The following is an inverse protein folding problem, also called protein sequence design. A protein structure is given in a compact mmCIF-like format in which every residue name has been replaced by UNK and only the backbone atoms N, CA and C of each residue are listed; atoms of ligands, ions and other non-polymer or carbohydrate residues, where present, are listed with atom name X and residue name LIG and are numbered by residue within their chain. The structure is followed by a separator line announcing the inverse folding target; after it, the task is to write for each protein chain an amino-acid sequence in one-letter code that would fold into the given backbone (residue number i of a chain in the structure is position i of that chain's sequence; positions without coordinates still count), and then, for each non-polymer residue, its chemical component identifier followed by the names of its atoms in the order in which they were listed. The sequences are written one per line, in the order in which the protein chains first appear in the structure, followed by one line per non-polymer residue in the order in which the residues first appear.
data_IF_287937708306
#
_entry.id   IF_287937708306
#
_cell.length_a   1.000
_cell.length_b   1.000
_cell.length_c   1.000
_cell.angle_alpha   90.00
_cell.angle_beta   90.00
_cell.angle_gamma   90.00
#
_symmetry.space_group_name_H-M   'P 1'
#
loop_
_entity.id
_entity.type
_entity.pdbx_description
1 polymer ?
#
# COMPACT_ATOMS: atom_id res chain seq x y z
N UNK A 1 -7.17 -18.65 -24.47
CA UNK A 1 -8.06 -17.98 -23.35
C UNK A 1 -8.05 -16.65 -23.21
N UNK A 2 -8.70 -15.73 -23.82
CA UNK A 2 -8.58 -14.65 -24.11
C UNK A 2 -8.72 -13.56 -22.84
N UNK A 3 -7.64 -12.84 -22.52
CA UNK A 3 -7.66 -11.47 -21.49
C UNK A 3 -8.58 -10.10 -21.59
N UNK A 4 -9.73 -10.18 -20.97
CA UNK A 4 -10.11 -8.97 -21.11
C UNK A 4 -9.60 -7.64 -20.26
N UNK A 5 -9.01 -6.49 -20.72
CA UNK A 5 -8.46 -5.30 -19.90
C UNK A 5 -9.53 -4.56 -20.48
N UNK A 6 -10.03 -3.93 -19.55
CA UNK A 6 -10.38 -2.70 -19.48
C UNK A 6 -9.89 -1.37 -19.42
N UNK A 7 -9.49 -0.34 -19.96
CA UNK A 7 -8.79 1.21 -19.65
C UNK A 7 -9.69 2.16 -19.25
N UNK A 8 -9.73 2.52 -18.24
CA UNK A 8 -10.02 3.69 -17.47
C UNK A 8 -9.32 4.75 -16.93
N UNK A 9 -8.89 5.94 -17.96
CA UNK A 9 -7.87 6.90 -18.03
C UNK A 9 -8.53 8.13 -18.47
N UNK A 10 -8.11 9.19 -17.96
CA UNK A 10 -8.61 10.68 -18.34
C UNK A 10 -7.76 11.13 -19.36
N UNK A 11 -6.78 10.58 -19.62
CA UNK A 11 -5.45 11.12 -20.80
C UNK A 11 -5.50 10.59 -21.80
N UNK A 12 -6.18 10.88 -22.98
CA UNK A 12 -6.63 10.14 -24.22
C UNK A 12 -5.10 9.81 -24.55
N UNK A 13 -3.91 10.38 -24.60
CA UNK A 13 -2.83 9.70 -25.21
C UNK A 13 -2.47 8.58 -24.14
N UNK A 14 -2.66 8.78 -22.85
CA UNK A 14 -2.20 6.99 -22.17
C UNK A 14 -3.82 5.78 -22.81
N UNK A 15 -4.91 6.41 -23.13
CA UNK A 15 -5.79 5.29 -23.24
C UNK A 15 -5.47 5.06 -24.91
N UNK A 16 -5.07 5.91 -25.89
CA UNK A 16 -4.60 5.75 -27.16
C UNK A 16 -3.41 4.19 -27.11
N UNK A 17 -1.93 4.90 -26.36
CA UNK A 17 -0.67 4.60 -25.94
C UNK A 17 -0.95 2.78 -25.48
N UNK A 18 -1.88 3.33 -24.51
CA UNK A 18 -2.32 1.53 -23.78
C UNK A 18 -2.76 0.63 -24.53
N UNK A 19 -3.88 1.25 -25.43
CA UNK A 19 -4.44 0.16 -26.33
C UNK A 19 -4.15 -0.13 -27.14
N UNK A 20 -2.90 0.44 -27.99
CA UNK A 20 -2.10 -0.08 -29.10
C UNK A 20 -1.00 -1.18 -29.08
N UNK A 21 -0.76 -0.61 -27.24
CA UNK A 21 -0.13 -1.89 -26.86
C UNK A 21 -0.18 -3.11 -26.70
N UNK A 22 -1.34 -3.11 -26.09
CA UNK A 22 -2.40 -4.28 -25.39
C UNK A 22 -2.75 -4.79 -26.36
N UNK A 23 -3.80 -4.70 -27.77
CA UNK A 23 -3.68 -4.95 -29.00
C UNK A 23 -2.75 -5.61 -29.71
N UNK A 24 -1.40 -5.37 -29.48
CA UNK A 24 -0.11 -6.19 -29.96
C UNK A 24 -0.06 -7.44 -29.49
N UNK A 25 -0.52 -7.95 -27.97
CA UNK A 25 -0.43 -9.30 -27.42
C UNK A 25 -1.84 -10.10 -27.99
N UNK A 26 -1.40 -11.33 -28.66
CA UNK A 26 -2.26 -11.99 -28.94
C UNK A 26 -3.65 -12.65 -27.69
N UNK A 27 -4.80 -12.74 -28.65
CA UNK A 27 -5.29 -13.16 -27.44
C UNK A 27 -5.78 -12.23 -26.21
N UNK A 28 -5.36 -10.97 -26.63
CA UNK A 28 -6.46 -9.81 -25.35
C UNK A 28 -7.32 -8.73 -26.29
N UNK A 29 -8.27 -8.84 -25.32
CA UNK A 29 -9.37 -8.06 -25.96
C UNK A 29 -8.99 -6.57 -24.76
N UNK A 30 -9.74 -5.32 -25.30
CA UNK A 30 -9.17 -4.61 -24.77
C UNK A 30 -10.50 -3.33 -24.99
N UNK A 31 -10.88 -3.00 -23.96
CA UNK A 31 -12.14 -1.68 -23.96
C UNK A 31 -11.65 -1.05 -22.95
N UNK A 32 -12.26 0.57 -23.65
CA UNK A 32 -12.69 1.46 -22.50
C UNK A 32 -13.69 1.80 -22.00
N UNK A 33 -13.46 3.02 -20.59
CA UNK A 33 -14.72 3.59 -20.01
C UNK A 33 -14.33 4.32 -20.33
N UNK A 34 -15.66 5.67 -20.29
CA UNK A 34 -15.57 7.09 -20.64
C UNK A 34 -15.55 8.00 -19.40
N UNK A 35 -16.03 7.12 -18.48
CA UNK A 35 -16.57 7.85 -17.05
C UNK A 35 -16.45 6.83 -16.09
N UNK A 36 -16.84 7.30 -14.88
CA UNK A 36 -16.85 6.31 -13.63
C UNK A 36 -17.97 5.08 -13.58
N UNK A 37 -19.36 5.86 -14.16
CA UNK A 37 -20.53 4.92 -14.16
C UNK A 37 -20.08 4.19 -15.25
N UNK A 38 -19.45 4.83 -16.39
CA UNK A 38 -19.75 3.64 -17.15
C UNK A 38 -18.33 2.23 -17.38
N UNK A 39 -17.21 2.64 -16.49
CA UNK A 39 -16.13 1.81 -15.37
C UNK A 39 -17.21 0.79 -14.51
N UNK A 40 -17.65 1.19 -14.11
CA UNK A 40 -18.53 0.21 -13.25
C UNK A 40 -19.48 -0.66 -14.05
N UNK A 41 -20.18 0.07 -14.94
CA UNK A 41 -21.40 -0.99 -15.38
C UNK A 41 -20.39 -2.33 -16.56
N UNK A 42 -19.10 -1.86 -16.76
CA UNK A 42 -18.70 -2.50 -18.08
C UNK A 42 -18.01 -3.66 -17.13
N UNK A 43 -17.50 -3.07 -15.82
CA UNK A 43 -16.60 -4.04 -15.18
C UNK A 43 -17.47 -4.83 -14.84
N UNK A 44 -18.94 -4.92 -14.09
CA UNK A 44 -19.71 -5.98 -13.93
C UNK A 44 -20.22 -6.54 -14.52
N UNK A 45 -20.82 -6.15 -16.26
CA UNK A 45 -20.72 -7.23 -17.29
C UNK A 45 -19.45 -8.02 -17.53
N UNK A 46 -18.66 -7.56 -18.03
CA UNK A 46 -17.73 -8.16 -18.63
C UNK A 46 -16.03 -8.57 -17.86
N UNK A 47 -16.98 -8.78 -16.29
CA UNK A 47 -15.83 -9.33 -15.61
C UNK A 47 -13.98 -9.35 -15.82
N UNK A 48 -13.59 -8.07 -16.19
CA UNK A 48 -12.25 -8.29 -16.77
C UNK A 48 -11.49 -8.65 -15.84
N UNK A 49 -10.59 -9.08 -16.66
CA UNK A 49 -8.95 -10.24 -15.69
C UNK A 49 -7.85 -9.20 -15.34
N UNK A 50 -8.18 -7.61 -15.73
CA UNK A 50 -7.76 -6.41 -15.47
C UNK A 50 -8.44 -4.88 -15.19
N UNK A 51 -8.06 -4.01 -14.98
CA UNK A 51 -8.63 -2.65 -14.50
C UNK A 51 -7.17 -2.17 -14.72
N UNK A 52 -7.01 -0.97 -15.88
CA UNK A 52 -6.05 -0.32 -16.14
C UNK A 52 -7.02 1.16 -15.12
N UNK A 53 -6.35 1.86 -14.45
CA UNK A 53 -6.87 2.63 -13.89
C UNK A 53 -5.84 4.26 -14.07
N UNK A 54 -6.63 5.07 -14.36
CA UNK A 54 -5.67 6.49 -14.48
C UNK A 54 -5.71 6.85 -12.97
N UNK A 55 -4.95 7.49 -12.30
CA UNK A 55 -5.44 8.33 -10.82
C UNK A 55 -5.96 9.55 -10.66
N UNK A 56 -6.58 10.22 -11.94
CA UNK A 56 -7.18 11.03 -12.57
C UNK A 56 -8.30 10.88 -13.49
N UNK A 57 -8.72 9.73 -13.37
CA UNK A 57 -9.75 9.53 -14.62
C UNK A 57 -10.75 10.14 -14.11
N UNK A 58 -11.49 10.27 -13.24
CA UNK A 58 -12.80 11.05 -13.33
C UNK A 58 -12.88 12.10 -12.14
N UNK A 59 -12.41 13.51 -12.26
CA UNK A 59 -12.52 14.18 -11.54
C UNK A 59 -13.57 14.38 -10.43
N UNK A 60 -14.49 13.94 -10.42
CA UNK A 60 -15.42 13.68 -10.04
C UNK A 60 -15.68 12.85 -8.56
N UNK A 61 -14.83 11.75 -8.72
CA UNK A 61 -14.49 10.77 -7.68
C UNK A 61 -13.00 10.46 -7.63
N UNK A 62 -12.93 10.52 -6.24
CA UNK A 62 -11.53 9.95 -5.68
C UNK A 62 -10.91 8.31 -5.96
N UNK A 63 -9.26 8.42 -6.78
CA UNK A 63 -9.06 7.17 -6.97
C UNK A 63 -9.63 5.77 -6.00
N UNK A 64 -9.84 6.32 -5.01
CA UNK A 64 -9.54 5.07 -3.86
C UNK A 64 -10.95 4.41 -4.11
N UNK A 65 -11.89 5.54 -4.14
CA UNK A 65 -13.37 5.42 -4.35
C UNK A 65 -13.54 4.29 -5.54
N UNK A 66 -13.04 5.03 -6.87
CA UNK A 66 -13.33 4.20 -8.42
C UNK A 66 -12.77 2.48 -7.96
N UNK A 67 -11.37 2.29 -6.93
CA UNK A 67 -10.72 1.31 -6.24
C UNK A 67 -11.88 0.15 -5.53
N UNK A 68 -12.68 0.78 -5.03
CA UNK A 68 -13.39 0.35 -4.29
C UNK A 68 -14.85 -0.38 -4.97
N UNK A 69 -15.21 0.31 -5.84
CA UNK A 69 -16.32 0.23 -6.61
C UNK A 69 -16.02 -0.80 -7.33
N UNK A 70 -15.01 -0.88 -8.28
CA UNK A 70 -14.10 -1.88 -8.97
C UNK A 70 -14.08 -3.10 -8.25
N UNK A 71 -13.41 -2.75 -7.25
CA UNK A 71 -13.51 -4.57 -6.48
C UNK A 71 -14.64 -4.92 -6.16
N UNK A 72 -15.72 -4.22 -5.74
CA UNK A 72 -16.97 -5.00 -5.93
C UNK A 72 -17.79 -5.09 -6.37
N UNK A 73 -17.86 -4.59 -7.74
CA UNK A 73 -18.20 -4.78 -9.04
C UNK A 73 -17.57 -5.79 -9.83
N UNK A 74 -16.08 -6.05 -9.64
CA UNK A 74 -15.60 -7.40 -10.16
C UNK A 74 -14.54 -8.22 -8.87
N UNK A 75 -15.08 -8.64 -7.89
CA UNK A 75 -14.04 -9.10 -6.86
C UNK A 75 -12.44 -9.95 -7.39
N UNK A 76 -13.03 -10.80 -8.74
CA UNK A 76 -11.75 -11.69 -9.31
C UNK A 76 -10.67 -10.30 -10.31
N UNK A 77 -10.74 -9.15 -10.41
CA UNK A 77 -10.65 -8.38 -11.59
C UNK A 77 -9.22 -7.37 -10.55
N UNK A 78 -7.91 -7.84 -11.63
CA UNK A 78 -6.40 -7.25 -10.93
C UNK A 78 -6.47 -5.61 -11.68
N UNK A 79 -6.73 -4.67 -10.44
CA UNK A 79 -6.43 -3.33 -10.60
C UNK A 79 -5.02 -2.99 -10.60
N UNK A 80 -4.21 -2.32 -11.89
CA UNK A 80 -3.04 -1.35 -12.24
C UNK A 80 -3.43 -0.17 -12.04
N UNK A 81 -2.82 0.48 -11.11
CA UNK A 81 -2.86 2.22 -11.27
C UNK A 81 -1.87 2.75 -11.94
N UNK A 82 -2.19 3.95 -12.67
CA UNK A 82 -1.16 4.78 -13.67
C UNK A 82 -1.48 6.08 -13.04
N UNK A 83 -0.40 6.87 -11.97
CA UNK A 83 -0.60 7.55 -11.54
C UNK A 83 0.37 8.84 -11.59
N UNK A 84 0.63 9.74 -11.24
CA UNK A 84 1.57 10.98 -11.01
C UNK A 84 2.16 11.27 -9.70
N UNK A 85 1.27 10.45 -8.88
CA UNK A 85 2.37 10.50 -7.42
C UNK A 85 2.97 9.62 -7.50
N UNK A 86 4.09 10.18 -7.41
CA UNK A 86 5.41 9.41 -6.04
C UNK A 86 5.83 8.98 -5.04
N UNK A 87 4.31 9.44 -4.28
CA UNK A 87 4.48 9.46 -3.25
C UNK A 87 4.40 7.86 -2.34
N UNK A 88 5.90 7.47 -1.64
CA UNK A 88 5.46 6.07 -1.49
C UNK A 88 4.45 5.60 -0.19
N UNK A 89 3.99 6.64 0.39
CA UNK A 89 3.09 6.14 1.38
C UNK A 89 1.58 6.43 0.77
N UNK A 90 1.06 6.94 -0.28
CA UNK A 90 -0.22 6.97 -0.74
C UNK A 90 0.13 5.61 -1.62
N UNK A 91 1.25 4.87 -2.69
CA UNK A 91 1.49 4.13 -3.15
C UNK A 91 0.98 3.00 -2.14
N UNK A 92 1.72 2.92 -1.26
CA UNK A 92 1.26 1.62 -0.12
C UNK A 92 -0.41 1.88 0.27
N UNK A 93 -0.78 2.80 0.37
CA UNK A 93 -2.23 3.05 0.82
C UNK A 93 -3.53 2.41 0.09
N UNK A 94 -3.09 2.32 -1.59
CA UNK A 94 -3.02 1.83 -2.93
C UNK A 94 -3.54 0.62 -2.60
N UNK A 95 -2.06 -0.04 -2.19
CA UNK A 95 -1.77 -1.20 -2.35
C UNK A 95 -2.51 -2.55 -1.28
N UNK A 96 -2.66 -1.46 0.04
CA UNK A 96 -3.53 -1.91 1.01
C UNK A 96 -5.06 -1.50 0.59
N UNK A 97 -5.80 -1.22 -0.16
CA UNK A 97 -6.77 -1.49 -0.56
C UNK A 97 -7.04 -1.87 -1.64
N UNK A 98 -6.20 -2.98 -2.12
CA UNK A 98 -5.97 -4.02 -3.06
C UNK A 98 -5.60 -3.89 -5.00
N UNK A 99 -5.29 -2.88 -4.75
CA UNK A 99 -4.00 -2.78 -6.19
C UNK A 99 -3.53 -4.06 -6.31
N UNK A 100 -3.21 -4.24 -7.74
CA UNK A 100 -2.54 -5.43 -8.00
C UNK A 100 -0.64 -5.10 -8.48
N UNK A 101 -1.16 -3.21 -9.14
CA UNK A 101 0.35 -2.66 -9.79
C UNK A 101 0.09 -1.08 -10.11
N UNK A 102 1.08 -0.39 -9.62
CA UNK A 102 1.22 1.00 -9.85
C UNK A 102 2.64 1.24 -10.81
N UNK A 103 1.66 2.29 -11.51
CA UNK A 103 2.74 2.41 -13.02
C UNK A 103 3.06 4.44 -12.47
N UNK A 104 3.87 4.31 -12.14
CA UNK A 104 4.49 6.32 -12.08
C UNK A 104 4.71 6.71 -13.55
N UNK A 105 3.52 7.79 -13.87
CA UNK A 105 3.44 8.41 -15.42
C UNK A 105 4.37 8.78 -15.88
N UNK A 106 5.31 8.92 -15.42
CA UNK A 106 6.91 9.58 -15.46
C UNK A 106 7.68 8.44 -15.93
N UNK A 107 7.65 7.39 -15.67
CA UNK A 107 8.09 6.48 -16.54
C UNK A 107 8.12 5.71 -17.52
N UNK A 108 8.93 4.81 -18.26
CA UNK A 108 8.55 4.50 -19.81
C UNK A 108 7.66 3.91 -19.63
N UNK A 109 6.14 4.32 -19.99
CA UNK A 109 4.37 3.21 -20.13
C UNK A 109 5.16 2.40 -21.10
N UNK A 110 5.49 2.37 -22.20
CA UNK A 110 5.09 1.49 -22.85
C UNK A 110 6.14 0.48 -22.45
N UNK A 111 6.88 0.39 -22.15
CA UNK A 111 8.44 -0.59 -21.23
C UNK A 111 7.94 -1.57 -20.07
N UNK A 112 6.81 -0.51 -19.08
CA UNK A 112 6.38 -0.61 -18.01
C UNK A 112 5.38 -1.77 -18.18
N UNK A 113 4.07 -1.00 -18.96
CA UNK A 113 2.70 -1.52 -19.24
C UNK A 113 2.75 -2.91 -19.32
N UNK A 114 3.17 -3.57 -20.53
CA UNK A 114 3.99 -5.21 -20.99
C UNK A 114 3.80 -5.82 -19.65
N UNK A 115 5.16 -5.31 -18.79
CA UNK A 115 5.85 -5.97 -17.73
C UNK A 115 4.41 -6.17 -16.58
N UNK A 116 3.90 -4.87 -16.03
CA UNK A 116 2.73 -5.20 -15.13
C UNK A 116 1.54 -6.09 -15.71
N UNK A 117 1.80 -6.11 -16.75
CA UNK A 117 0.14 -6.95 -17.43
C UNK A 117 0.30 -8.40 -17.23
N UNK A 118 1.84 -8.86 -17.21
CA UNK A 118 2.53 -10.21 -17.13
C UNK A 118 2.26 -10.91 -15.74
N UNK A 119 3.32 -9.31 -15.12
CA UNK A 119 3.68 -9.60 -13.70
C UNK A 119 2.36 -10.00 -12.84
N UNK A 120 1.12 -8.92 -12.88
CA UNK A 120 -0.01 -8.91 -12.81
C UNK A 120 -0.84 -10.45 -12.58
N UNK A 121 -0.98 -11.17 -13.94
CA UNK A 121 -1.64 -12.03 -14.04
C UNK A 121 -1.13 -13.33 -13.61
N UNK A 122 0.11 -13.10 -13.03
CA UNK A 122 0.81 -14.45 -12.66
C UNK A 122 0.56 -14.50 -10.83
N UNK A 123 -0.13 -13.07 -10.49
CA UNK A 123 -0.21 -12.70 -9.17
C UNK A 123 0.83 -12.22 -8.29
N UNK A 124 1.58 -11.54 -9.01
CA UNK A 124 2.44 -11.08 -8.09
C UNK A 124 2.40 -9.39 -8.51
N UNK A 125 2.33 -8.46 -7.05
CA UNK A 125 2.51 -7.20 -7.28
C UNK A 125 3.48 -7.00 -8.11
N UNK A 126 2.85 -5.29 -9.24
CA UNK A 126 4.18 -4.64 -9.71
C UNK A 126 4.50 -3.38 -9.55
N UNK A 127 5.59 -2.44 -9.47
CA UNK A 127 5.84 -1.28 -9.23
C UNK A 127 6.37 -0.80 -10.65
N UNK A 128 6.69 0.15 -11.22
CA UNK A 128 7.57 0.66 -12.26
C UNK A 128 8.55 1.06 -11.20
N UNK A 129 9.30 1.29 -11.75
CA UNK A 129 10.86 1.52 -11.41
C UNK A 129 10.93 3.11 -10.35
N UNK A 130 10.51 3.95 -10.77
CA UNK A 130 10.90 5.02 -9.76
C UNK A 130 9.57 5.03 -8.94
N UNK A 131 8.24 4.73 -9.50
CA UNK A 131 7.20 4.09 -7.81
C UNK A 131 7.94 3.07 -7.10
N UNK A 132 8.22 2.27 -7.36
CA UNK A 132 9.43 0.98 -6.62
C UNK A 132 10.58 1.55 -5.75
N UNK A 133 10.92 2.78 -6.46
CA UNK A 133 12.31 3.52 -6.00
C UNK A 133 11.79 3.92 -4.12
N UNK A 134 10.90 5.11 -4.45
CA UNK A 134 10.21 5.90 -3.55
C UNK A 134 9.50 4.77 -2.63
N UNK A 135 8.68 3.94 -2.87
CA UNK A 135 7.78 3.31 -2.15
C UNK A 135 9.12 2.42 -1.18
N UNK A 136 10.15 2.03 -1.41
CA UNK A 136 11.21 1.36 -0.65
C UNK A 136 11.59 1.80 -0.33
N UNK A 137 11.87 4.10 -0.78
CA UNK A 137 12.49 4.42 0.33
C UNK A 137 11.94 4.80 1.73
N UNK A 138 10.50 4.37 1.47
CA UNK A 138 9.39 5.16 2.04
C UNK A 138 9.42 4.44 3.05
N UNK A 139 9.03 2.96 2.89
CA UNK A 139 9.34 1.49 3.86
C UNK A 139 10.78 1.46 4.71
N UNK A 140 11.39 2.08 3.71
CA UNK A 140 12.64 1.97 4.29
C UNK A 140 12.98 3.04 5.65
N UNK A 141 12.26 4.48 5.62
CA UNK A 141 11.94 5.27 6.46
C UNK A 141 10.79 4.88 7.71
N UNK A 142 9.95 4.51 7.55
CA UNK A 142 8.65 3.57 7.91
C UNK A 142 9.49 3.05 8.86
N UNK A 143 10.21 2.17 8.46
CA UNK A 143 11.12 1.01 9.35
C UNK A 143 11.52 1.77 10.52
N UNK A 144 12.62 2.75 10.12
CA UNK A 144 13.31 3.37 11.03
C UNK A 144 12.49 3.80 12.23
N UNK A 145 11.74 4.67 11.60
CA UNK A 145 10.51 5.16 12.59
C UNK A 145 9.74 4.33 13.59
N UNK A 146 9.66 3.15 12.92
CA UNK A 146 9.01 1.73 13.53
C UNK A 146 9.73 1.16 14.23
N UNK A 147 11.39 0.91 14.22
CA UNK A 147 12.28 0.61 15.44
C UNK A 147 12.04 1.17 16.32
N UNK A 148 11.74 0.50 17.56
CA UNK A 148 12.07 1.05 18.75
C UNK A 148 13.50 0.63 18.88
N UNK A 149 14.47 1.84 19.90
CA UNK A 149 15.86 1.35 19.79
C UNK A 149 16.26 0.23 21.04
N UNK A 150 17.42 -0.37 21.07
CA UNK A 150 17.52 -1.77 21.71
C UNK A 150 17.24 -1.22 22.92
N UNK A 151 17.09 -0.71 23.76
CA UNK A 151 16.55 0.19 25.13
C UNK A 151 15.26 0.18 25.48
N UNK A 152 14.67 1.09 24.64
CA UNK A 152 13.53 1.12 24.23
C UNK A 152 12.40 -0.13 24.01
N UNK A 153 13.33 -1.34 23.10
CA UNK A 153 12.45 -2.46 23.11
C UNK A 153 12.54 -3.68 24.52
N UNK A 154 13.78 -3.08 25.37
CA UNK A 154 14.10 -3.83 26.69
C UNK A 154 13.19 -3.65 27.66
N UNK A 155 12.79 -1.93 27.77
CA UNK A 155 12.14 -1.77 28.68
C UNK A 155 10.55 -1.81 28.39
N UNK A 156 10.12 -1.74 27.49
CA UNK A 156 8.63 -2.31 26.63
C UNK A 156 8.27 -3.92 26.82
N UNK A 157 9.26 -4.80 26.56
CA UNK A 157 9.43 -5.70 26.87
C UNK A 157 8.88 -6.36 28.74
N UNK A 158 10.05 -5.49 29.57
CA UNK A 158 9.50 -5.90 30.53
C UNK A 158 8.50 -4.91 31.17
N UNK A 159 7.82 -4.29 30.91
CA UNK A 159 6.96 -3.56 31.31
C UNK A 159 5.62 -4.20 30.34
N UNK A 160 5.54 -5.56 29.92
CA UNK A 160 4.56 -5.90 29.25
C UNK A 160 4.51 -7.33 30.00
N UNK A 161 5.98 -7.42 30.49
CA UNK A 161 5.88 -8.77 31.78
C UNK A 161 5.94 -7.97 33.28
N UNK A 162 5.54 -7.33 33.47
CA UNK A 162 4.39 -6.69 34.35
C UNK A 162 5.52 -5.90 35.76
N UNK A 163 6.90 -5.91 34.93
CA UNK A 163 7.79 -5.44 35.82
C UNK A 163 7.60 -3.78 36.30
N UNK A 164 7.97 -3.45 37.25
CA UNK A 164 7.88 -2.00 38.05
C UNK A 164 9.16 -1.55 37.08
N UNK A 165 8.89 0.03 36.93
CA UNK A 165 9.96 0.67 36.64
C UNK A 165 11.11 0.63 37.66
N UNK A 166 10.93 0.66 38.72
CA UNK A 166 12.01 0.26 39.66
C UNK A 166 13.11 -0.84 38.84
N UNK A 167 12.22 -2.08 38.89
CA UNK A 167 12.65 -3.66 38.71
C UNK A 167 13.40 -3.52 37.06
N UNK A 168 12.50 -2.53 36.35
CA UNK A 168 13.36 -2.27 35.45
C UNK A 168 14.93 -1.77 35.05
N UNK A 169 14.80 -0.52 35.83
CA UNK A 169 15.99 0.38 36.35
C UNK A 169 16.98 -0.63 36.76
N UNK A 170 16.95 -1.75 37.78
CA UNK A 170 17.78 -3.20 37.80
C UNK A 170 17.99 -4.19 36.86
N UNK A 171 17.28 -4.04 36.34
CA UNK A 171 17.36 -5.43 35.52
C UNK A 171 18.44 -4.94 34.12
N UNK A 172 18.39 -3.52 34.07
CA UNK A 172 18.98 -2.98 32.69
C UNK A 172 19.83 -2.14 32.72
N UNK A 173 20.02 -2.26 34.57
CA UNK A 173 21.59 -1.63 35.02
C UNK A 173 21.32 -0.38 34.72
N UNK A 174 19.89 0.72 34.21
CA UNK A 174 19.65 2.04 33.87
C UNK A 174 19.35 2.65 35.39
N UNK A 175 19.52 3.90 35.29
CA UNK A 175 18.61 4.96 36.19
C UNK A 175 17.35 4.80 36.23
N UNK A 176 16.82 5.08 37.64
CA UNK A 176 15.06 4.85 37.49
C UNK A 176 14.29 6.05 36.38
N UNK A 177 15.27 7.26 36.44
CA UNK A 177 14.53 8.43 35.73
C UNK A 177 14.90 7.88 34.30
N UNK A 178 15.65 7.46 33.84
CA UNK A 178 15.63 7.09 32.50
C UNK A 178 14.93 6.17 31.86
N UNK A 179 14.39 5.27 32.72
CA UNK A 179 13.45 4.36 31.99
C UNK A 179 12.18 5.34 32.20
N UNK A 180 11.56 5.91 33.27
CA UNK A 180 10.35 7.02 32.63
C UNK A 180 10.51 7.47 31.65
N UNK A 181 11.70 8.50 31.47
CA UNK A 181 11.93 8.98 30.05
C UNK A 181 11.78 8.32 29.04
N UNK A 182 12.35 7.38 28.63
CA UNK A 182 12.02 6.22 27.78
C UNK A 182 10.44 5.52 27.62
N UNK A 183 9.95 5.65 28.66
CA UNK A 183 8.68 5.47 29.07
C UNK A 183 7.47 6.53 28.43
N UNK A 184 7.73 7.46 28.50
CA UNK A 184 7.13 8.84 28.48
C UNK A 184 7.06 9.03 26.48
N UNK A 185 8.58 8.60 25.92
CA UNK A 185 8.75 8.89 24.64
C UNK A 185 7.77 8.34 24.15
N UNK A 186 7.93 6.10 24.69
CA UNK A 186 7.22 5.75 23.95
C UNK A 186 5.89 5.66 24.35
N UNK A 187 5.41 6.44 24.95
CA UNK A 187 4.23 6.47 24.99
C UNK A 187 3.33 7.56 24.26
N UNK A 188 4.44 9.01 24.18
CA UNK A 188 4.24 10.10 23.02
C UNK A 188 4.04 9.37 21.78
N UNK A 189 4.59 8.56 21.74
CA UNK A 189 5.10 8.26 19.95
C UNK A 189 3.60 7.14 19.91
N UNK A 190 2.97 6.45 20.94
CA UNK A 190 2.47 4.93 20.67
C UNK A 190 0.90 6.03 20.90
N UNK A 191 0.88 7.47 20.91
CA UNK A 191 -0.40 7.82 21.26
C UNK A 191 -1.18 7.26 23.27
N UNK A 192 -0.09 6.75 23.95
CA UNK A 192 -0.94 5.98 25.21
C UNK A 192 -0.82 6.89 25.99
N UNK A 193 -1.85 6.62 26.86
CA UNK A 193 -1.60 7.57 28.29
C UNK A 193 -1.32 6.47 29.20
N UNK A 194 -1.18 5.73 29.50
CA UNK A 194 -1.17 4.60 30.50
C UNK A 194 0.01 3.46 29.51
N UNK A 195 0.74 3.12 30.88
CA UNK A 195 1.50 1.58 30.17
C UNK A 195 0.48 0.50 29.96
N UNK A 196 -0.46 0.25 30.22
CA UNK A 196 -1.29 -1.16 29.69
C UNK A 196 -1.96 -0.63 28.22
N UNK A 197 -2.01 0.73 28.05
CA UNK A 197 -2.19 0.91 26.68
C UNK A 197 -1.10 1.42 26.01
N UNK A 198 0.04 1.52 26.38
CA UNK A 198 1.17 1.57 25.32
C UNK A 198 1.22 0.01 24.93
N UNK A 199 0.99 -1.02 26.05
CA UNK A 199 1.46 -1.99 25.72
C UNK A 199 0.42 -2.83 24.54
N UNK A 200 -0.62 -2.21 24.57
CA UNK A 200 -1.59 -3.01 24.08
C UNK A 200 -1.46 -1.97 22.19
N UNK A 201 -1.27 -1.26 22.14
CA UNK A 201 -0.92 0.18 21.15
C UNK A 201 0.20 -0.84 20.55
N UNK A 202 0.96 -0.94 21.31
CA UNK A 202 2.93 -1.55 20.31
C UNK A 202 2.53 -3.10 20.35
N UNK A 203 1.67 -3.89 21.00
CA UNK A 203 1.20 -5.02 20.36
C UNK A 203 0.32 -5.51 19.54
N UNK A 204 -0.77 -4.54 19.08
CA UNK A 204 -1.40 -4.19 17.58
C UNK A 204 -0.44 -4.00 16.84
N UNK A 205 0.86 -3.19 16.77
CA UNK A 205 1.37 -2.62 15.79
C UNK A 205 2.73 -3.51 15.75
N UNK A 206 2.62 -4.86 16.29
CA UNK A 206 3.43 -5.98 16.21
C UNK A 206 4.52 -5.51 17.00
N UNK A 207 5.21 -4.72 17.86
CA UNK A 207 6.00 -4.54 18.62
C UNK A 207 6.57 -5.79 20.15
N UNK A 208 5.28 -6.13 20.48
CA UNK A 208 4.86 -7.12 21.14
C UNK A 208 4.34 -8.62 20.59
N UNK A 209 5.46 -9.46 20.33
CA UNK A 209 5.20 -10.88 20.15
C UNK A 209 5.88 -11.40 21.79
N UNK A 210 5.60 -11.06 22.50
CA UNK A 210 5.82 -11.86 23.77
C UNK A 210 6.03 -13.30 24.18
N UNK A 211 6.45 -14.40 23.77
CA UNK A 211 5.98 -15.64 24.11
C UNK A 211 5.67 -15.98 25.86
N UNK A 212 4.57 -16.37 26.16
CA UNK A 212 3.86 -16.38 27.17
C UNK A 212 4.97 -17.21 28.02
#
# INVERSE_FOLDING_TARGET
MTIHILIADGSSLTVVGAETLLKGRADTLVTKAENADDLITQTAAHQPAIVLLGDRFDPLFDTAVLIERVIRAAPAARIIVIGASIDGLVIRDLFMMGICGYLAAGDDLPACLLTAVDTVLRERPYLSPTANAEYLVTMQASHRQWQLDPEARAVLRLLASGCTAREIAGRLNLKLRRVYWVTEKMRARFGATTNEHLISRAAAEGFANFPG
#
